data_IF_119102242219
#
_entry.id   IF_119102242219
#
_cell.length_a   1.000
_cell.length_b   1.000
_cell.length_c   1.000
_cell.angle_alpha   90.00
_cell.angle_beta   90.00
_cell.angle_gamma   90.00
#
_symmetry.space_group_name_H-M   'P 1'
#
loop_
_entity.id
_entity.type
_entity.pdbx_description
1 polymer ?
#
# COMPACT_ATOMS: atom_id res chain seq x y z
N UNK A 1 10.28 -3.79 -14.13
CA UNK A 1 10.93 -5.51 -14.32
C UNK A 1 9.51 -5.69 -13.65
N UNK A 2 10.07 -5.18 -12.04
CA UNK A 2 8.94 -5.82 -10.99
C UNK A 2 7.65 -5.70 -11.58
N UNK A 3 6.83 -4.17 -11.86
CA UNK A 3 5.66 -4.41 -12.10
C UNK A 3 4.96 -5.14 -13.11
N UNK A 4 5.73 -5.52 -14.30
CA UNK A 4 5.44 -6.23 -15.17
C UNK A 4 5.44 -7.58 -14.92
N UNK A 5 6.18 -7.96 -14.20
CA UNK A 5 6.47 -9.42 -13.43
C UNK A 5 5.72 -10.09 -12.77
N UNK A 6 4.89 -9.40 -11.63
CA UNK A 6 3.66 -9.11 -10.85
C UNK A 6 2.57 -9.20 -11.69
N UNK A 7 2.47 -8.50 -12.56
CA UNK A 7 1.00 -8.61 -13.21
C UNK A 7 1.06 -9.57 -14.12
N UNK A 8 2.00 -10.08 -14.55
CA UNK A 8 1.98 -11.55 -15.59
C UNK A 8 1.91 -12.84 -14.47
N UNK A 9 1.91 -12.92 -13.20
CA UNK A 9 1.99 -13.81 -12.37
C UNK A 9 0.63 -13.39 -11.67
N UNK A 10 -0.30 -12.50 -11.18
CA UNK A 10 -1.53 -12.59 -10.95
C UNK A 10 -2.35 -12.63 -11.64
N UNK A 11 -2.31 -12.12 -13.48
CA UNK A 11 -2.94 -12.43 -14.21
C UNK A 11 -2.82 -14.26 -14.85
N UNK A 12 -2.08 -14.87 -14.48
CA UNK A 12 -1.64 -16.31 -14.73
C UNK A 12 -2.80 -17.32 -13.31
N UNK A 13 -3.07 -16.39 -12.35
CA UNK A 13 -3.08 -16.88 -10.93
C UNK A 13 -4.45 -16.47 -10.43
N UNK A 14 -5.68 -17.21 -10.28
CA UNK A 14 -6.43 -16.86 -9.44
C UNK A 14 -6.24 -16.60 -7.75
N UNK A 15 -5.68 -17.88 -7.57
CA UNK A 15 -5.09 -18.04 -5.90
C UNK A 15 -3.94 -16.67 -5.55
N UNK A 16 -3.07 -16.46 -6.55
CA UNK A 16 -1.99 -15.38 -6.09
C UNK A 16 -2.89 -14.00 -5.94
N UNK A 17 -3.69 -13.83 -7.04
CA UNK A 17 -4.61 -12.65 -6.76
C UNK A 17 -5.80 -12.36 -5.15
N UNK A 18 -5.86 -13.74 -5.01
CA UNK A 18 -6.74 -13.75 -3.38
C UNK A 18 -5.77 -13.88 -2.51
N UNK A 19 -4.59 -14.14 -2.83
CA UNK A 19 -3.23 -14.23 -1.10
C UNK A 19 -2.91 -13.17 -1.30
N UNK A 20 -2.59 -12.25 -2.43
CA UNK A 20 -1.78 -11.05 -2.12
C UNK A 20 -2.43 -10.09 -2.30
N UNK A 21 -4.05 -10.02 -2.32
CA UNK A 21 -4.86 -9.29 -1.99
C UNK A 21 -5.03 -8.92 -0.53
N UNK A 22 -5.32 -10.56 0.11
CA UNK A 22 -5.06 -10.52 1.30
C UNK A 22 -3.90 -9.85 2.46
N UNK A 23 -2.68 -10.28 1.95
CA UNK A 23 -1.57 -9.96 2.45
C UNK A 23 -1.09 -8.28 2.34
N UNK A 24 -1.23 -8.01 1.72
CA UNK A 24 -1.05 -6.32 1.33
C UNK A 24 -2.41 -5.43 1.82
N UNK A 25 -3.58 -6.09 1.86
CA UNK A 25 -4.79 -5.17 2.61
C UNK A 25 -4.67 -5.32 3.79
N UNK A 26 -4.33 -6.55 4.54
CA UNK A 26 -4.36 -6.65 6.18
C UNK A 26 -2.86 -6.63 6.65
N UNK A 27 -1.66 -7.41 5.82
CA UNK A 27 -0.15 -7.24 6.88
C UNK A 27 0.59 -5.90 6.51
N UNK A 28 0.57 -5.96 5.07
CA UNK A 28 1.49 -4.50 4.30
C UNK A 28 1.41 -3.13 5.53
N UNK A 29 2.64 -2.89 5.73
CA UNK A 29 2.93 -1.13 6.17
C UNK A 29 3.93 -0.59 5.42
N UNK A 30 4.19 0.98 6.23
CA UNK A 30 5.07 1.44 5.45
C UNK A 30 6.26 0.96 5.76
N UNK A 31 7.42 1.27 4.58
CA UNK A 31 8.93 0.60 5.00
C UNK A 31 8.97 1.33 6.11
N UNK A 32 9.97 0.32 6.41
CA UNK A 32 10.43 1.25 8.53
C UNK A 32 9.76 0.34 9.40
N UNK A 33 8.60 0.31 9.48
CA UNK A 33 7.42 -0.39 10.51
C UNK A 33 8.25 -1.54 10.85
N UNK A 34 8.38 -1.35 12.15
CA UNK A 34 8.67 -3.04 13.17
C UNK A 34 10.52 -2.99 13.18
N UNK A 35 10.82 -1.67 12.50
CA UNK A 35 12.45 -1.51 12.72
C UNK A 35 12.53 0.13 13.88
N UNK A 36 12.06 0.52 13.49
CA UNK A 36 12.04 2.19 14.09
C UNK A 36 10.45 2.14 14.95
N UNK A 37 10.74 2.59 15.87
CA UNK A 37 9.25 3.08 16.57
C UNK A 37 8.03 3.66 15.94
N UNK A 38 6.66 3.70 16.61
CA UNK A 38 5.39 3.75 15.82
C UNK A 38 6.08 5.63 15.67
N UNK A 39 5.89 6.22 16.52
CA UNK A 39 5.86 7.35 17.08
C UNK A 39 6.83 7.99 16.01
N UNK A 40 8.16 7.53 15.80
CA UNK A 40 9.19 8.23 14.26
C UNK A 40 8.60 7.88 12.80
N UNK A 41 8.03 6.73 12.66
CA UNK A 41 6.98 6.06 11.95
C UNK A 41 6.19 7.10 11.48
N UNK A 42 5.46 7.64 11.95
CA UNK A 42 4.42 8.43 12.18
C UNK A 42 5.05 10.14 11.71
N UNK A 43 5.91 10.59 12.29
CA UNK A 43 6.52 11.73 12.10
C UNK A 43 7.18 11.62 10.87
N UNK A 44 7.73 10.81 10.67
CA UNK A 44 8.72 10.38 9.05
C UNK A 44 7.50 10.61 8.07
N UNK A 45 6.37 9.97 8.25
CA UNK A 45 5.45 9.88 6.95
C UNK A 45 4.78 11.23 7.17
N UNK A 46 4.12 11.15 7.99
CA UNK A 46 3.82 13.01 8.98
C UNK A 46 4.53 14.20 7.72
N UNK A 47 5.73 14.01 7.92
CA UNK A 47 6.65 14.87 6.97
C UNK A 47 6.32 14.97 6.03
N UNK A 48 7.32 13.44 5.24
CA UNK A 48 7.15 13.47 3.64
C UNK A 48 5.36 13.44 2.78
N UNK A 49 4.57 13.39 3.52
CA UNK A 49 3.00 13.43 3.04
C UNK A 49 2.13 14.43 3.32
N UNK A 50 3.07 15.22 4.21
CA UNK A 50 2.26 16.77 4.62
C UNK A 50 1.53 17.40 3.39
N UNK A 51 0.17 17.54 2.96
CA UNK A 51 -0.33 18.28 1.82
C UNK A 51 0.01 17.41 0.67
N UNK A 52 0.09 16.17 0.43
CA UNK A 52 0.10 15.58 -0.61
C UNK A 52 -0.97 14.14 -0.57
N UNK A 53 -1.80 14.71 -0.08
CA UNK A 53 -3.46 13.35 -0.26
C UNK A 53 -3.83 12.88 -1.72
N UNK A 54 -3.18 13.93 -2.52
CA UNK A 54 -3.38 13.13 -4.05
C UNK A 54 -2.40 12.58 -4.39
N UNK A 55 -0.63 12.36 -3.92
CA UNK A 55 -0.36 11.84 -4.74
C UNK A 55 -0.20 9.91 -3.78
N UNK A 56 -0.88 10.25 -2.07
CA UNK A 56 -1.20 8.72 -1.94
C UNK A 56 -2.28 8.12 -2.59
N UNK A 57 -3.79 8.92 -3.05
CA UNK A 57 -4.46 8.79 -4.02
C UNK A 57 -3.79 7.93 -5.02
N UNK A 58 -3.06 9.12 -6.17
CA UNK A 58 -2.46 8.06 -6.94
C UNK A 58 -1.58 6.38 -6.96
N UNK A 59 -0.88 6.90 -5.72
CA UNK A 59 -0.22 5.43 -5.24
C UNK A 59 -1.62 4.12 -5.35
N UNK A 60 -2.46 4.23 -4.76
CA UNK A 60 -3.59 3.49 -4.60
C UNK A 60 -3.79 3.08 -5.41
N UNK A 61 -4.54 4.15 -6.48
CA UNK A 61 -5.00 3.94 -7.85
C UNK A 61 -3.95 3.58 -8.91
N UNK A 62 -2.56 3.15 -8.54
CA UNK A 62 -1.59 2.18 -9.18
C UNK A 62 -1.45 0.60 -8.60
N UNK A 63 -2.04 0.70 -7.55
CA UNK A 63 -2.03 -0.67 -6.96
C UNK A 63 -3.19 -1.40 -7.66
N UNK A 64 -4.50 -0.52 -7.57
CA UNK A 64 -5.39 -0.89 -8.31
C UNK A 64 -5.24 -1.44 -9.45
N UNK A 65 -4.86 -1.21 -10.31
CA UNK A 65 -4.50 -1.39 -11.63
C UNK A 65 -3.82 -3.41 -12.02
N UNK A 66 -3.52 -3.70 -10.58
CA UNK A 66 -3.34 -5.23 -10.95
C UNK A 66 -3.71 -6.26 -10.62
N UNK A 67 -4.32 -6.92 -11.50
CA UNK A 67 -5.45 -8.12 -11.28
C UNK A 67 -5.68 -8.44 -9.68
N UNK A 68 -7.36 -8.62 -9.59
CA UNK A 68 -7.90 -8.76 -7.85
C UNK A 68 -7.55 -7.62 -6.80
N UNK A 69 -6.80 -6.09 -7.27
CA UNK A 69 -6.33 -5.30 -6.39
C UNK A 69 -7.52 -4.27 -6.77
N UNK A 70 -8.14 -4.31 -7.19
CA UNK A 70 -9.59 -3.51 -7.66
C UNK A 70 -10.27 -3.23 -6.48
N UNK A 71 -10.54 -1.54 -6.40
CA UNK A 71 -10.99 -0.73 -5.47
C UNK A 71 -10.16 -1.28 -4.02
N UNK A 72 -8.84 -1.35 -4.09
CA UNK A 72 -7.94 -1.36 -2.72
C UNK A 72 -7.34 0.06 -2.58
N UNK A 73 -7.86 0.38 -0.99
CA UNK A 73 -6.83 1.85 -0.87
C UNK A 73 -5.98 1.60 0.33
N UNK A 74 -4.73 1.24 -0.56
CA UNK A 74 -4.00 0.43 0.52
C UNK A 74 -3.27 1.54 1.09
N UNK A 75 -2.98 2.24 0.70
CA UNK A 75 -1.86 3.57 1.30
C UNK A 75 -2.62 4.67 2.33
N UNK A 76 -3.61 4.91 1.62
CA UNK A 76 -4.61 5.51 2.90
C UNK A 76 -5.16 4.82 3.49
N UNK A 77 -5.34 3.66 4.24
CA UNK A 77 -5.88 2.64 4.91
C UNK A 77 -4.81 2.56 5.78
N UNK A 78 -3.69 2.66 5.23
CA UNK A 78 -2.35 2.36 6.46
C UNK A 78 -2.49 3.36 7.03
N UNK A 79 -2.04 4.56 6.31
CA UNK A 79 -2.08 5.90 6.96
C UNK A 79 -3.19 5.85 8.08
N UNK A 80 -4.62 5.64 7.78
CA UNK A 80 -5.28 6.01 8.80
C UNK A 80 -5.74 4.90 9.85
N UNK A 81 -4.85 3.55 9.54
CA UNK A 81 -4.37 2.60 10.94
C UNK A 81 -3.50 3.01 11.72
N UNK A 82 -2.61 4.16 11.51
CA UNK A 82 -1.57 4.44 12.39
C UNK A 82 -1.56 5.83 12.56
N UNK A 83 -2.67 6.34 12.45
CA UNK A 83 -2.70 7.44 12.79
C UNK A 83 -2.40 9.45 12.05
N UNK A 84 -1.70 8.43 10.91
CA UNK A 84 -1.01 9.24 10.10
C UNK A 84 -1.56 10.52 9.31
N UNK A 85 -1.78 11.91 9.66
CA UNK A 85 -2.65 12.73 8.68
C UNK A 85 -1.95 12.73 7.69
N UNK A 86 -2.63 13.40 6.49
CA UNK A 86 -2.57 13.39 5.08
C UNK A 86 -3.46 14.51 4.50
#
# INVERSE_FOLDING_TARGET
>A
FYTTQARERLENSESARKWVRLALTKVWKPVGSGIMDDDEIQHVMSHLFSGQAGELDKLDRRVARFPGMEGTTLFRSAFEKMAIPV
#
